data_IF_539692955390
#
_entry.id   IF_539692955390
#
_cell.length_a   1.000
_cell.length_b   1.000
_cell.length_c   1.000
_cell.angle_alpha   90.00
_cell.angle_beta   90.00
_cell.angle_gamma   90.00
#
_symmetry.space_group_name_H-M   'P 1'
#
loop_
_entity.id
_entity.type
_entity.pdbx_description
1 polymer ?
#
# COMPACT_ATOMS: atom_id res chain seq x y z
N UNK A 1 3.67 -110.16 48.85
CA UNK A 1 3.97 -108.68 49.19
C UNK A 1 3.37 -108.13 47.92
N UNK A 2 2.42 -108.56 46.66
CA UNK A 2 1.78 -107.42 46.09
C UNK A 2 0.51 -107.20 46.48
N UNK A 3 -0.52 -108.43 46.96
CA UNK A 3 -1.67 -107.84 47.86
C UNK A 3 -1.80 -107.26 49.10
N UNK A 4 -0.88 -107.08 49.66
CA UNK A 4 -0.13 -106.21 50.79
C UNK A 4 -0.23 -104.96 49.97
N UNK A 5 0.28 -104.63 49.42
CA UNK A 5 1.09 -103.49 48.57
C UNK A 5 -0.28 -102.86 47.74
N UNK A 6 -0.88 -103.45 47.07
CA UNK A 6 -2.07 -103.10 46.49
C UNK A 6 -3.07 -102.98 47.55
N UNK A 7 -3.62 -103.62 48.75
CA UNK A 7 -4.57 -102.83 49.81
C UNK A 7 -4.17 -101.73 50.80
N UNK A 8 -2.70 -101.69 50.66
CA UNK A 8 -1.81 -99.83 50.93
C UNK A 8 -1.93 -99.03 49.95
N UNK A 9 -2.22 -99.07 48.93
CA UNK A 9 -2.16 -98.29 47.81
C UNK A 9 -4.07 -97.67 47.27
N UNK A 10 -4.40 -98.72 47.59
CA UNK A 10 -6.19 -98.55 48.11
C UNK A 10 -6.81 -97.81 49.17
N UNK A 11 -5.95 -98.47 50.27
CA UNK A 11 -6.25 -97.49 51.92
C UNK A 11 -5.69 -96.03 51.84
N UNK A 12 -4.78 -95.78 50.72
CA UNK A 12 -3.32 -94.48 51.02
C UNK A 12 -4.15 -93.28 49.88
N UNK A 13 -4.22 -94.10 48.62
CA UNK A 13 -4.95 -93.09 48.08
C UNK A 13 -6.15 -91.54 48.33
N UNK A 14 -7.34 -92.37 49.39
CA UNK A 14 -8.07 -92.27 49.05
C UNK A 14 -7.58 -90.78 50.30
N UNK A 15 -7.28 -91.49 51.62
CA UNK A 15 -6.40 -90.11 52.27
C UNK A 15 -5.72 -88.98 51.78
N UNK A 16 -4.81 -89.71 50.95
CA UNK A 16 -3.60 -88.54 50.03
C UNK A 16 -4.74 -87.44 49.35
N UNK A 17 -5.44 -88.13 48.88
CA UNK A 17 -6.17 -87.12 47.55
C UNK A 17 -7.64 -86.22 48.76
N UNK A 18 -7.53 -86.95 49.98
CA UNK A 18 -8.40 -86.36 50.90
C UNK A 18 -7.67 -84.81 51.10
N UNK A 19 -6.53 -84.75 51.55
CA UNK A 19 -5.31 -84.26 52.64
C UNK A 19 -4.74 -83.38 51.28
N UNK A 20 -4.86 -83.59 50.22
CA UNK A 20 -4.55 -82.81 48.60
C UNK A 20 -5.32 -81.98 48.84
N UNK A 21 -6.75 -82.42 48.43
CA UNK A 21 -7.85 -81.65 48.26
C UNK A 21 -7.95 -80.76 49.62
N UNK A 22 -7.91 -81.27 51.18
CA UNK A 22 -8.33 -79.72 51.91
C UNK A 22 -6.52 -78.89 51.97
N UNK A 23 -5.43 -79.68 51.73
CA UNK A 23 -4.78 -78.29 51.70
C UNK A 23 -4.88 -77.38 50.06
N UNK A 24 -5.30 -77.78 48.87
CA UNK A 24 -5.61 -77.17 48.17
C UNK A 24 -7.23 -75.87 48.80
N UNK A 25 -7.92 -76.32 48.91
CA UNK A 25 -8.86 -75.75 49.34
C UNK A 25 -8.49 -74.59 50.67
N UNK A 26 -8.09 -75.06 51.58
CA UNK A 26 -7.59 -74.53 52.92
C UNK A 26 -6.36 -73.81 52.67
N UNK A 27 -5.41 -74.03 52.13
CA UNK A 27 -4.39 -72.92 52.35
C UNK A 27 -4.00 -72.44 51.00
N UNK A 28 -4.06 -73.11 49.65
CA UNK A 28 -3.68 -72.76 48.53
C UNK A 28 -4.62 -71.50 47.99
N UNK A 29 -5.76 -72.49 47.80
CA UNK A 29 -6.97 -71.34 47.03
C UNK A 29 -6.73 -69.67 47.87
N UNK A 30 -7.03 -70.05 49.45
CA UNK A 30 -6.94 -69.00 50.00
C UNK A 30 -5.66 -67.63 50.24
N UNK A 31 -4.78 -68.33 50.13
CA UNK A 31 -3.64 -67.73 49.61
C UNK A 31 -3.30 -67.22 48.45
N UNK A 32 -3.72 -67.25 47.11
CA UNK A 32 -3.70 -67.58 46.06
C UNK A 32 -4.70 -66.06 45.78
N UNK A 33 -6.10 -66.02 46.37
CA UNK A 33 -7.12 -65.17 46.48
C UNK A 33 -6.61 -64.06 47.26
N UNK A 34 -5.70 -64.12 48.07
CA UNK A 34 -5.00 -63.14 49.09
C UNK A 34 -4.19 -62.00 48.01
N UNK A 35 -3.41 -63.02 47.09
CA UNK A 35 -2.35 -62.47 47.15
C UNK A 35 -2.72 -61.89 45.19
N UNK A 36 -3.96 -62.27 44.79
CA UNK A 36 -4.31 -61.72 43.73
C UNK A 36 -4.95 -60.08 44.06
N UNK A 37 -5.84 -60.40 45.15
CA UNK A 37 -6.32 -59.17 46.12
C UNK A 37 -5.36 -58.21 46.06
N UNK A 38 -4.43 -58.58 46.49
CA UNK A 38 -3.06 -57.36 47.21
C UNK A 38 -2.64 -57.11 45.19
N UNK A 39 -2.57 -57.76 44.42
CA UNK A 39 -1.65 -57.01 43.24
C UNK A 39 -2.97 -56.24 42.26
N UNK A 40 -4.27 -56.62 42.61
CA UNK A 40 -4.94 -55.58 42.02
C UNK A 40 -5.21 -54.45 43.08
N UNK A 41 -5.07 -54.48 44.54
CA UNK A 41 -4.69 -53.49 44.71
C UNK A 41 -3.33 -52.71 44.44
N UNK A 42 -2.68 -52.80 44.54
CA UNK A 42 -1.19 -52.68 44.48
C UNK A 42 -1.26 -52.01 42.63
N UNK A 43 -1.75 -52.51 41.92
CA UNK A 43 -1.88 -52.10 40.28
C UNK A 43 -2.82 -50.96 40.52
N UNK A 44 -4.11 -51.13 41.14
CA UNK A 44 -5.05 -49.76 41.23
C UNK A 44 -4.51 -48.56 41.83
N UNK A 45 -3.50 -48.73 42.75
CA UNK A 45 -2.94 -48.04 43.41
C UNK A 45 -2.22 -46.55 42.85
N UNK A 46 -0.59 -47.84 41.98
CA UNK A 46 0.84 -47.36 41.57
C UNK A 46 -0.36 -46.48 40.19
N UNK A 47 -1.38 -47.52 39.57
CA UNK A 47 -1.99 -46.50 38.11
C UNK A 47 -2.78 -45.72 38.79
N UNK A 48 -3.26 -45.25 39.63
CA UNK A 48 -3.73 -44.09 40.43
C UNK A 48 -2.75 -42.64 40.13
N UNK A 49 -2.02 -43.44 41.09
CA UNK A 49 -1.11 -42.95 41.86
C UNK A 49 0.07 -42.20 40.26
N UNK A 50 0.38 -42.65 39.73
CA UNK A 50 1.21 -42.13 38.12
C UNK A 50 0.11 -41.74 37.40
N UNK A 51 -1.03 -42.01 37.28
CA UNK A 51 -2.05 -40.86 36.26
C UNK A 51 -1.69 -39.84 37.60
N UNK A 52 -2.44 -39.68 38.15
CA UNK A 52 -2.22 -38.06 38.92
C UNK A 52 -0.89 -37.30 38.73
N UNK A 53 0.38 -38.22 39.07
CA UNK A 53 1.66 -37.59 38.59
C UNK A 53 1.62 -37.53 37.59
N UNK A 54 1.40 -38.32 36.44
CA UNK A 54 1.16 -37.31 34.59
C UNK A 54 0.43 -35.93 34.45
N UNK A 55 -0.89 -35.96 34.93
CA UNK A 55 -1.78 -34.98 35.10
C UNK A 55 -1.01 -33.37 35.51
N UNK A 56 -0.02 -33.68 37.02
CA UNK A 56 0.34 -32.70 37.54
C UNK A 56 1.28 -32.13 36.39
N UNK A 57 2.28 -32.94 35.84
CA UNK A 57 3.31 -33.04 35.42
C UNK A 57 2.43 -31.99 34.10
N UNK A 58 2.00 -32.94 33.41
CA UNK A 58 1.18 -31.98 32.17
C UNK A 58 0.69 -30.74 32.34
N UNK A 59 -0.17 -30.38 33.93
CA UNK A 59 -0.43 -28.95 34.19
C UNK A 59 0.75 -28.08 34.41
N UNK A 60 2.01 -28.82 35.22
CA UNK A 60 3.51 -28.05 35.14
C UNK A 60 3.40 -27.31 33.61
N UNK A 61 3.40 -28.19 32.96
CA UNK A 61 4.11 -27.76 31.33
C UNK A 61 3.30 -26.66 30.50
N UNK A 62 2.15 -26.94 30.95
CA UNK A 62 1.18 -25.77 30.32
C UNK A 62 1.40 -24.58 31.10
N UNK A 63 0.89 -24.64 32.15
CA UNK A 63 1.67 -23.43 33.49
C UNK A 63 2.86 -22.54 32.54
N UNK A 64 3.87 -23.52 32.22
CA UNK A 64 5.16 -22.67 32.18
C UNK A 64 5.08 -22.11 30.54
N UNK A 65 4.31 -23.11 29.67
CA UNK A 65 3.62 -22.53 28.18
C UNK A 65 2.84 -21.41 28.14
N UNK A 66 2.19 -21.31 29.16
CA UNK A 66 0.78 -19.70 29.57
C UNK A 66 1.64 -18.55 29.59
N UNK A 67 2.75 -18.73 30.66
CA UNK A 67 3.58 -17.57 31.05
C UNK A 67 4.68 -17.54 30.55
N UNK A 68 5.44 -18.38 29.84
CA UNK A 68 5.82 -17.54 28.63
C UNK A 68 5.18 -16.79 27.20
N UNK A 69 4.03 -17.06 27.16
CA UNK A 69 3.02 -16.88 26.34
C UNK A 69 2.51 -15.25 26.78
N UNK A 70 2.58 -15.14 27.67
CA UNK A 70 1.67 -13.62 28.60
C UNK A 70 3.13 -12.66 28.47
N UNK A 71 4.79 -13.43 28.88
CA UNK A 71 5.84 -12.70 28.88
C UNK A 71 6.37 -12.09 27.55
N UNK A 72 5.87 -13.06 26.45
CA UNK A 72 5.67 -12.38 24.87
C UNK A 72 4.84 -11.70 24.64
N UNK A 73 3.90 -11.81 24.99
CA UNK A 73 3.10 -10.29 24.89
C UNK A 73 3.05 -9.25 25.78
N UNK A 74 3.96 -9.11 26.62
CA UNK A 74 4.50 -7.79 27.36
C UNK A 74 5.38 -7.37 27.08
N UNK A 75 6.52 -7.99 26.63
CA UNK A 75 8.18 -7.82 25.84
C UNK A 75 7.58 -7.00 23.80
N UNK A 76 6.16 -7.27 23.52
CA UNK A 76 5.47 -7.17 22.53
C UNK A 76 4.85 -6.20 22.49
N UNK A 77 4.22 -5.50 23.79
CA UNK A 77 3.75 -4.74 24.28
C UNK A 77 4.55 -3.10 24.32
N UNK A 78 5.67 -3.59 24.84
CA UNK A 78 6.51 -2.76 25.33
C UNK A 78 7.47 -2.53 23.99
N UNK A 79 7.88 -3.09 23.11
CA UNK A 79 7.81 -2.76 22.06
C UNK A 79 7.13 -1.84 20.68
N UNK A 80 6.57 -2.54 21.06
CA UNK A 80 5.47 -1.72 20.27
C UNK A 80 5.15 0.08 20.88
N UNK A 81 4.93 -0.18 22.45
CA UNK A 81 5.27 1.42 22.54
C UNK A 81 6.62 2.36 22.38
N UNK A 82 7.75 1.92 22.48
CA UNK A 82 9.08 1.91 22.37
C UNK A 82 8.92 2.78 21.17
N UNK A 83 8.54 1.80 20.13
CA UNK A 83 8.30 1.91 18.77
C UNK A 83 7.68 3.02 18.28
N UNK A 84 6.81 3.27 18.96
CA UNK A 84 5.53 4.32 18.88
C UNK A 84 6.47 5.79 19.30
N UNK A 85 6.34 5.88 20.59
CA UNK A 85 7.52 6.59 20.90
C UNK A 85 8.33 7.53 20.00
N UNK A 86 9.39 6.45 19.17
CA UNK A 86 10.50 6.86 18.28
C UNK A 86 9.78 7.14 17.27
N UNK A 87 9.11 6.64 16.66
CA UNK A 87 8.03 7.12 15.45
C UNK A 87 7.81 8.72 15.69
N UNK A 88 7.33 8.49 16.83
CA UNK A 88 7.09 10.27 17.33
C UNK A 88 7.40 11.16 17.68
N UNK A 89 8.83 10.44 18.38
CA UNK A 89 9.40 11.33 18.12
C UNK A 89 10.66 12.36 17.15
N UNK A 90 10.90 11.19 16.24
CA UNK A 90 11.71 10.77 14.74
C UNK A 90 10.78 12.72 13.95
N UNK A 91 9.40 11.58 13.46
CA UNK A 91 8.53 12.84 13.29
C UNK A 91 8.51 14.14 13.75
N UNK A 92 8.54 14.74 14.59
CA UNK A 92 8.19 15.81 15.03
C UNK A 92 9.69 16.88 15.33
N UNK A 93 10.91 15.67 14.96
CA UNK A 93 12.36 16.37 15.07
C UNK A 93 12.40 16.66 13.55
N UNK A 94 11.83 15.91 12.53
CA UNK A 94 11.84 16.10 11.58
C UNK A 94 11.14 17.18 10.86
N UNK A 95 9.77 17.54 11.03
CA UNK A 95 9.19 18.55 11.15
C UNK A 95 9.77 19.34 11.28
N UNK A 96 9.97 19.87 12.93
CA UNK A 96 10.91 21.14 13.57
C UNK A 96 12.37 21.44 12.81
N UNK A 97 12.84 20.25 11.89
CA UNK A 97 13.94 20.64 11.36
C UNK A 97 13.85 21.40 10.01
N UNK A 98 12.74 20.83 9.30
CA UNK A 98 12.13 21.32 7.72
C UNK A 98 11.76 22.30 8.17
N UNK A 99 11.06 22.92 8.83
CA UNK A 99 10.43 23.55 9.02
C UNK A 99 11.20 24.74 9.50
N UNK A 100 12.29 24.82 10.08
CA UNK A 100 13.71 25.78 10.47
C UNK A 100 14.22 26.21 9.12
N UNK A 101 14.25 25.19 8.39
CA UNK A 101 15.37 25.16 7.53
C UNK A 101 14.92 25.51 6.05
N UNK A 102 13.07 25.34 6.12
CA UNK A 102 12.36 26.41 4.94
C UNK A 102 12.67 27.72 5.21
N UNK A 103 12.16 28.00 6.64
CA UNK A 103 12.05 29.39 7.53
C UNK A 103 13.56 30.18 6.53
N UNK A 104 14.47 29.63 7.42
CA UNK A 104 15.72 29.54 6.67
C UNK A 104 16.04 29.80 5.58
N UNK A 105 15.20 29.63 4.85
CA UNK A 105 15.62 29.63 3.56
C UNK A 105 15.02 30.59 2.34
N UNK A 106 13.58 30.48 2.89
CA UNK A 106 13.28 31.57 2.32
C UNK A 106 13.29 33.29 3.41
N UNK A 107 13.93 33.26 4.08
CA UNK A 107 14.28 34.69 4.57
C UNK A 107 15.48 34.74 4.23
N UNK A 108 16.51 34.12 3.53
CA UNK A 108 17.61 34.55 2.68
C UNK A 108 17.30 34.70 1.21
N UNK A 109 16.05 34.03 1.22
CA UNK A 109 15.94 34.22 -0.91
C UNK A 109 14.88 35.49 -0.52
N UNK A 110 14.33 35.66 0.51
CA UNK A 110 13.51 37.20 0.72
C UNK A 110 14.89 38.30 0.36
N UNK A 111 15.64 38.25 1.27
CA UNK A 111 16.64 39.08 1.34
C UNK A 111 17.48 39.58 0.20
N UNK A 112 17.69 38.23 -0.51
CA UNK A 112 18.53 38.43 -1.72
C UNK A 112 17.64 38.97 -3.31
N UNK A 113 16.61 38.54 -3.07
CA UNK A 113 15.12 39.66 -4.26
C UNK A 113 15.23 40.83 -3.99
N UNK A 114 14.92 41.28 -2.55
CA UNK A 114 15.04 42.31 -1.85
C UNK A 114 16.43 43.40 -2.24
N UNK A 115 17.73 42.91 -2.31
CA UNK A 115 18.55 43.20 -2.36
C UNK A 115 18.79 43.49 -4.52
N UNK A 116 18.20 42.31 -4.64
CA UNK A 116 18.69 42.37 -6.00
C UNK A 116 17.54 43.25 -6.77
N UNK A 117 16.04 43.09 -6.22
CA UNK A 117 15.02 44.19 -6.96
C UNK A 117 15.93 45.90 -6.66
N UNK A 118 16.27 46.14 -5.10
CA UNK A 118 16.60 47.63 -5.10
C UNK A 118 18.07 47.98 -5.90
N UNK A 119 18.82 46.67 -6.24
CA UNK A 119 20.40 47.00 -7.19
C UNK A 119 19.46 47.27 -8.67
N UNK A 120 18.54 46.63 -8.93
CA UNK A 120 18.19 46.33 -10.71
C UNK A 120 17.26 47.51 -10.67
N UNK A 121 16.24 48.25 -9.53
CA UNK A 121 15.98 49.23 -9.63
C UNK A 121 16.92 50.64 -9.59
N UNK A 122 17.54 50.48 -8.93
CA UNK A 122 18.77 51.40 -8.99
C UNK A 122 19.67 51.53 -10.38
N UNK A 123 19.59 50.73 -10.91
CA UNK A 123 20.32 50.93 -12.61
C UNK A 123 19.53 51.09 -12.99
N UNK A 124 18.73 50.65 -13.45
CA UNK A 124 17.49 51.20 -14.31
C UNK A 124 16.83 52.85 -14.37
N UNK A 125 16.72 53.12 -13.28
CA UNK A 125 16.66 54.65 -12.83
C UNK A 125 17.63 55.37 -13.02
N UNK A 126 19.05 54.70 -12.72
CA UNK A 126 20.20 55.40 -13.13
C UNK A 126 20.20 55.62 -14.70
N UNK A 127 20.21 54.64 -15.45
CA UNK A 127 20.18 54.32 -16.77
C UNK A 127 18.71 55.22 -18.02
N UNK A 128 18.23 55.46 -16.84
CA UNK A 128 16.62 56.56 -17.01
C UNK A 128 16.75 57.66 -17.62
N UNK A 129 17.66 57.94 -16.30
CA UNK A 129 18.12 59.79 -16.06
C UNK A 129 19.28 59.89 -16.61
N UNK A 130 20.11 59.02 -16.97
CA UNK A 130 21.02 59.47 -18.06
C UNK A 130 20.70 59.42 -19.09
N UNK A 131 19.72 58.48 -19.89
CA UNK A 131 19.48 58.66 -21.00
C UNK A 131 18.28 59.93 -20.89
N UNK A 132 17.55 60.20 -20.17
CA UNK A 132 16.50 61.06 -20.37
C UNK A 132 17.59 62.37 -20.01
N UNK A 133 18.70 62.37 -19.71
CA UNK A 133 19.68 63.72 -19.78
C UNK A 133 19.93 63.53 -20.97
N UNK A 134 20.65 62.94 -21.66
CA UNK A 134 21.02 62.82 -23.07
C UNK A 134 19.75 62.90 -23.86
N UNK A 135 18.84 62.65 -23.59
CA UNK A 135 17.05 62.80 -24.44
C UNK A 135 16.93 64.48 -24.93
N UNK A 136 17.67 64.86 -23.36
CA UNK A 136 17.16 66.31 -23.21
C UNK A 136 18.39 67.38 -23.67
N UNK A 137 19.14 66.75 -23.71
CA UNK A 137 20.46 67.39 -24.36
C UNK A 137 20.61 67.15 -25.86
N UNK A 138 19.64 65.97 -26.47
CA UNK A 138 19.29 66.05 -27.92
C UNK A 138 18.10 66.60 -28.03
N UNK A 139 17.23 66.82 -27.26
CA UNK A 139 16.22 67.29 -27.62
C UNK A 139 15.95 69.13 -27.85
N UNK A 140 16.65 68.97 -27.22
CA UNK A 140 17.16 70.86 -27.58
C UNK A 140 17.87 70.82 -28.66
N UNK A 141 18.45 69.97 -29.01
CA UNK A 141 19.15 69.42 -30.82
C UNK A 141 17.86 69.21 -31.91
N UNK A 142 16.42 68.74 -31.59
CA UNK A 142 15.28 67.73 -31.90
C UNK A 142 14.25 67.95 -31.65
N UNK A 143 14.38 69.13 -30.50
CA UNK A 143 12.84 70.02 -30.93
C UNK A 143 12.60 70.44 -32.38
N UNK A 144 13.12 70.05 -33.38
CA UNK A 144 12.71 70.28 -34.76
C UNK A 144 12.07 69.33 -35.64
N UNK A 145 12.34 68.12 -34.66
CA UNK A 145 11.80 66.75 -35.65
C UNK A 145 11.24 66.19 -34.76
N UNK A 146 9.60 65.93 -34.80
CA UNK A 146 8.52 65.45 -34.75
C UNK A 146 8.25 63.84 -34.29
N UNK A 147 7.42 63.72 -33.73
CA UNK A 147 6.17 62.67 -33.44
C UNK A 147 6.40 61.15 -33.72
N UNK A 148 6.06 60.46 -32.54
CA UNK A 148 5.44 59.18 -32.58
C UNK A 148 5.92 57.73 -33.03
N UNK A 149 5.67 56.77 -32.43
CA UNK A 149 4.63 55.57 -32.83
C UNK A 149 4.72 54.28 -31.53
N UNK A 150 3.80 53.98 -30.92
CA UNK A 150 3.70 52.26 -30.21
C UNK A 150 3.71 51.38 -30.71
N UNK A 151 4.07 49.70 -29.60
CA UNK A 151 2.97 49.01 -30.43
C UNK A 151 2.97 48.10 -29.37
N UNK A 152 1.57 47.58 -29.71
CA UNK A 152 0.81 46.37 -28.86
C UNK A 152 0.65 45.32 -29.76
N UNK A 153 1.03 43.88 -29.43
CA UNK A 153 0.52 42.58 -29.80
C UNK A 153 1.20 42.01 -29.24
N UNK A 154 0.69 40.93 -27.67
CA UNK A 154 1.46 40.10 -27.12
C UNK A 154 0.54 38.53 -26.99
N UNK A 155 -0.36 38.46 -27.57
CA UNK A 155 -1.29 36.95 -27.08
C UNK A 155 -1.23 35.74 -28.00
N UNK A 156 -1.11 36.07 -29.11
CA UNK A 156 -0.58 35.02 -30.09
C UNK A 156 0.78 34.14 -29.62
N UNK A 157 1.54 34.49 -29.07
CA UNK A 157 2.96 33.60 -28.84
C UNK A 157 2.77 32.63 -27.74
N UNK A 158 1.74 32.77 -26.97
CA UNK A 158 1.93 32.16 -25.46
C UNK A 158 1.71 30.93 -25.53
N UNK A 159 0.71 30.04 -26.49
CA UNK A 159 0.15 29.17 -26.58
C UNK A 159 1.75 28.27 -27.55
N UNK A 160 2.08 28.84 -28.22
CA UNK A 160 3.12 28.21 -29.31
C UNK A 160 4.83 28.00 -28.27
N UNK A 161 4.59 28.85 -27.33
CA UNK A 161 5.92 29.21 -25.89
C UNK A 161 5.27 27.42 -25.12
N UNK A 162 4.02 27.47 -24.69
CA UNK A 162 3.33 26.62 -23.81
C UNK A 162 3.93 24.89 -24.31
N UNK A 163 3.61 24.87 -26.04
CA UNK A 163 3.62 23.50 -26.18
C UNK A 163 5.33 23.86 -26.63
N UNK A 164 6.38 24.36 -26.89
CA UNK A 164 7.72 24.08 -27.06
C UNK A 164 8.12 23.86 -25.50
N UNK A 165 7.73 24.25 -24.42
CA UNK A 165 8.41 24.07 -23.32
C UNK A 165 7.76 22.36 -22.49
N UNK A 166 6.94 22.15 -23.56
CA UNK A 166 6.48 20.89 -22.81
C UNK A 166 7.25 19.44 -23.52
N UNK A 167 7.43 19.38 -25.07
CA UNK A 167 8.27 18.86 -26.15
C UNK A 167 9.82 19.28 -25.46
N UNK A 168 10.46 20.36 -25.09
CA UNK A 168 11.71 20.19 -24.43
C UNK A 168 11.69 19.66 -22.67
N UNK A 169 10.64 19.41 -22.31
CA UNK A 169 10.25 18.66 -20.91
C UNK A 169 10.11 17.00 -21.38
N UNK A 170 9.86 17.03 -22.53
CA UNK A 170 9.65 15.49 -22.76
C UNK A 170 10.86 15.13 -23.88
N UNK A 171 11.61 15.86 -24.19
CA UNK A 171 13.41 15.44 -25.02
C UNK A 171 14.12 15.60 -23.97
N UNK A 172 14.26 15.82 -22.77
CA UNK A 172 14.97 15.80 -21.42
C UNK A 172 14.32 14.66 -20.48
N UNK A 173 13.40 13.71 -20.95
CA UNK A 173 12.94 12.64 -20.38
C UNK A 173 11.93 13.37 -19.20
N UNK A 174 11.65 14.61 -19.04
CA UNK A 174 10.94 14.84 -17.69
C UNK A 174 9.54 14.37 -17.86
N UNK A 175 9.20 13.37 -17.94
CA UNK A 175 7.43 13.40 -18.14
C UNK A 175 6.91 13.36 -17.30
N UNK A 176 6.75 13.33 -16.30
CA UNK A 176 5.82 13.89 -15.38
C UNK A 176 5.84 15.31 -15.66
N UNK A 177 6.98 16.16 -15.85
CA UNK A 177 6.69 17.44 -15.53
C UNK A 177 5.45 18.12 -16.67
N UNK A 178 6.10 17.56 -17.79
CA UNK A 178 5.22 17.91 -19.28
C UNK A 178 3.78 17.30 -19.10
N UNK A 179 3.73 16.18 -18.48
CA UNK A 179 2.00 16.35 -18.29
C UNK A 179 1.75 17.10 -17.16
N UNK A 180 2.70 17.11 -16.04
CA UNK A 180 1.84 18.36 -15.16
C UNK A 180 1.75 19.87 -15.98
N UNK A 181 2.43 20.04 -16.88
CA UNK A 181 2.58 20.96 -17.71
C UNK A 181 1.64 21.24 -18.07
N UNK A 182 0.97 20.52 -18.80
CA UNK A 182 -0.19 20.01 -19.99
C UNK A 182 -1.58 19.98 -19.48
N UNK A 183 -1.50 19.11 -18.13
CA UNK A 183 -3.03 19.13 -17.35
C UNK A 183 -3.17 20.52 -16.94
N UNK A 184 -1.98 21.42 -16.38
CA UNK A 184 -2.52 22.49 -15.68
C UNK A 184 -3.05 23.68 -16.44
N UNK A 185 -2.44 23.33 -18.01
CA UNK A 185 -2.94 24.44 -19.08
C UNK A 185 -4.68 24.15 -19.14
N UNK A 186 -5.73 23.35 -18.78
CA UNK A 186 -6.74 23.50 -18.29
C UNK A 186 -7.35 22.69 -20.10
N UNK A 187 -6.71 22.86 -21.24
CA UNK A 187 -6.65 22.33 -22.58
C UNK A 187 -6.60 20.93 -23.10
N UNK A 188 -7.78 20.19 -23.31
CA UNK A 188 -7.60 19.17 -23.52
C UNK A 188 -6.97 19.04 -25.01
N UNK A 189 -6.53 19.70 -25.58
CA UNK A 189 -6.22 19.51 -27.31
C UNK A 189 -4.94 19.23 -27.07
N UNK A 190 -4.21 20.38 -25.72
CA UNK A 190 -3.02 20.01 -25.31
C UNK A 190 -2.54 18.82 -24.73
N UNK A 191 -3.26 18.04 -23.91
CA UNK A 191 -3.35 16.61 -23.44
C UNK A 191 -2.96 15.68 -24.75
N UNK A 192 -4.24 15.59 -25.25
CA UNK A 192 -4.41 14.69 -26.95
C UNK A 192 -2.82 14.97 -27.34
N UNK A 193 -2.14 16.61 -27.70
CA UNK A 193 -1.22 16.75 -28.43
C UNK A 193 0.12 15.69 -27.28
N UNK A 194 0.33 15.76 -26.28
CA UNK A 194 1.02 15.49 -25.46
C UNK A 194 1.25 13.72 -25.88
N UNK A 195 -0.19 13.26 -25.25
CA UNK A 195 -0.26 11.53 -25.68
C UNK A 195 -0.18 11.20 -26.95
N UNK A 196 -0.36 11.89 -27.94
CA UNK A 196 0.09 11.82 -29.70
C UNK A 196 1.09 11.66 -30.04
N UNK A 197 2.30 12.42 -28.99
CA UNK A 197 3.47 12.82 -29.10
C UNK A 197 4.35 11.92 -28.31
N UNK A 198 3.55 10.25 -27.44
CA UNK A 198 4.48 9.65 -26.47
C UNK A 198 3.47 8.23 -26.85
N UNK A 199 4.43 7.38 -26.42
CA UNK A 199 3.47 6.08 -26.90
C UNK A 199 3.22 5.27 -25.35
N UNK A 200 2.25 5.26 -24.87
CA UNK A 200 1.20 4.71 -24.43
C UNK A 200 2.34 3.69 -23.70
N UNK A 201 2.11 2.78 -24.29
CA UNK A 201 2.74 1.27 -23.86
C UNK A 201 4.33 1.44 -23.36
N UNK A 202 5.43 2.47 -24.08
CA UNK A 202 6.59 2.53 -23.58
C UNK A 202 6.55 3.65 -22.84
N UNK A 203 5.60 4.33 -21.93
CA UNK A 203 5.81 5.26 -21.06
C UNK A 203 5.40 4.48 -19.72
N UNK A 204 4.43 3.57 -19.90
CA UNK A 204 3.41 2.85 -18.51
C UNK A 204 4.12 1.46 -18.23
N UNK A 205 5.13 0.92 -19.19
CA UNK A 205 5.88 -0.37 -19.28
C UNK A 205 7.46 -0.20 -17.96
N UNK A 206 7.38 1.65 -17.62
CA UNK A 206 8.38 1.47 -17.24
C UNK A 206 8.32 1.46 -15.50
N UNK A 207 9.02 0.79 -15.23
CA UNK A 207 9.00 0.44 -12.86
C UNK A 207 9.99 1.22 -12.67
N UNK A 208 9.68 1.78 -11.55
CA UNK A 208 8.03 2.71 -11.24
C UNK A 208 8.03 3.59 -12.37
N UNK A 209 6.24 3.38 -12.14
CA UNK A 209 5.90 4.36 -13.40
C UNK A 209 5.94 5.73 -13.25
N UNK A 210 6.23 6.50 -14.07
CA UNK A 210 6.88 7.25 -14.32
C UNK A 210 5.90 8.70 -14.24
N UNK A 211 4.83 8.43 -13.98
CA UNK A 211 3.44 9.07 -13.82
C UNK A 211 2.81 8.94 -12.15
N UNK A 212 2.68 9.77 -11.48
CA UNK A 212 2.44 9.87 -10.06
C UNK A 212 0.86 9.79 -10.33
N UNK A 213 -0.20 8.99 -9.13
CA UNK A 213 -1.18 8.80 -9.13
C UNK A 213 -2.36 9.71 -9.16
N UNK A 214 -1.21 11.06 -8.85
CA UNK A 214 -2.43 12.33 -8.80
C UNK A 214 -2.80 12.77 -10.59
N UNK A 215 -1.50 12.58 -10.99
CA UNK A 215 -1.69 12.88 -12.72
C UNK A 215 -2.26 11.58 -13.74
N UNK A 216 -2.13 10.56 -13.37
CA UNK A 216 -3.21 9.25 -13.79
C UNK A 216 -4.26 10.13 -13.44
N UNK A 217 -5.00 10.01 -12.25
CA UNK A 217 -6.08 10.75 -11.88
C UNK A 217 -7.07 11.84 -13.05
N UNK A 218 -6.36 12.80 -13.01
CA UNK A 218 -6.08 14.01 -13.44
C UNK A 218 -6.24 13.43 -14.92
N UNK A 219 -5.69 12.88 -15.62
CA UNK A 219 -5.45 12.48 -16.80
C UNK A 219 -6.55 11.71 -17.43
N UNK A 220 -6.82 10.62 -16.34
CA UNK A 220 -8.36 10.21 -16.96
C UNK A 220 -10.00 10.85 -16.48
N UNK A 221 -9.81 11.85 -16.08
CA UNK A 221 -10.79 12.58 -15.86
C UNK A 221 -10.80 13.69 -17.20
N UNK A 222 -9.52 14.18 -17.59
CA UNK A 222 -9.47 14.88 -18.77
C UNK A 222 -9.76 14.48 -19.78
N UNK A 223 -9.51 13.37 -20.32
CA UNK A 223 -9.30 12.00 -21.24
C UNK A 223 -10.70 12.07 -21.47
N UNK A 224 -11.37 11.05 -20.95
CA UNK A 224 -12.80 10.91 -20.38
C UNK A 224 -14.22 12.01 -20.33
N UNK A 225 -13.31 12.99 -20.62
CA UNK A 225 -14.50 14.84 -20.60
C UNK A 225 -14.84 14.68 -21.41
N UNK A 226 -14.21 14.15 -23.27
CA UNK A 226 -15.11 13.79 -24.42
C UNK A 226 -14.40 13.07 -25.08
N UNK A 227 -15.03 11.79 -25.34
CA UNK A 227 -14.48 10.79 -25.94
C UNK A 227 -14.65 11.31 -27.43
N UNK A 228 -15.53 11.88 -28.35
CA UNK A 228 -15.76 12.09 -29.79
C UNK A 228 -14.67 12.18 -30.61
N UNK A 229 -13.62 12.82 -30.16
CA UNK A 229 -12.36 12.82 -30.84
C UNK A 229 -11.17 11.93 -30.38
N UNK A 230 -10.16 11.59 -30.98
CA UNK A 230 -9.09 10.56 -31.00
C UNK A 230 -9.19 9.48 -29.77
N UNK A 231 -10.52 8.66 -30.64
CA UNK A 231 -10.72 7.94 -29.42
C UNK A 231 -9.61 6.46 -29.22
N UNK A 232 -9.23 6.05 -29.83
CA UNK A 232 -8.40 5.06 -30.30
C UNK A 232 -7.02 5.51 -29.27
N UNK A 233 -6.75 6.80 -29.37
CA UNK A 233 -5.67 6.91 -28.77
C UNK A 233 -6.12 7.64 -27.22
N UNK A 234 -7.06 8.08 -26.76
CA UNK A 234 -7.76 8.46 -25.78
C UNK A 234 -8.07 7.35 -24.51
N UNK A 235 -8.43 6.11 -25.69
CA UNK A 235 -8.65 4.82 -25.09
C UNK A 235 -7.57 4.25 -24.90
N UNK A 236 -6.45 3.67 -25.31
CA UNK A 236 -5.27 3.43 -24.60
C UNK A 236 -4.23 3.83 -23.56
N UNK A 237 -4.90 5.16 -23.50
CA UNK A 237 -4.39 6.15 -22.15
C UNK A 237 -4.85 5.71 -21.23
N UNK A 238 -6.37 5.75 -21.51
CA UNK A 238 -7.34 5.36 -20.52
C UNK A 238 -6.89 3.96 -20.09
N UNK A 239 -6.95 3.12 -20.82
CA UNK A 239 -6.70 1.36 -20.22
C UNK A 239 -5.75 1.61 -19.46
N UNK A 240 -3.90 1.89 -20.17
CA UNK A 240 -3.19 1.28 -19.59
C UNK A 240 -3.17 2.56 -18.03
N UNK A 241 -3.29 3.82 -17.90
CA UNK A 241 -3.48 5.01 -16.93
C UNK A 241 -4.64 3.60 -15.67
N UNK A 242 -5.68 2.72 -15.70
CA UNK A 242 -5.98 2.73 -15.47
C UNK A 242 -5.65 1.44 -14.55
N UNK A 243 -4.96 0.60 -15.11
CA UNK A 243 -4.09 -0.36 -14.89
C UNK A 243 -3.07 -0.35 -13.93
N UNK A 244 -2.67 1.12 -14.09
CA UNK A 244 -1.50 1.47 -13.19
C UNK A 244 -1.91 2.45 -11.95
N UNK A 245 -3.22 2.08 -11.85
CA UNK A 245 -3.81 2.82 -10.17
C UNK A 245 -3.81 1.76 -9.00
N UNK A 246 -3.08 2.83 -8.20
CA UNK A 246 -2.54 1.83 -7.08
C UNK A 246 -4.05 2.18 -5.68
N UNK A 247 -4.87 1.23 -5.57
CA UNK A 247 -5.74 1.14 -4.46
C UNK A 247 -5.80 1.75 -3.47
N UNK A 248 -4.57 1.17 -3.03
CA UNK A 248 -4.09 1.50 -1.52
C UNK A 248 -3.42 2.52 -0.86
N UNK A 249 -3.12 3.50 -2.35
CA UNK A 249 -2.81 4.65 -2.35
C UNK A 249 -3.84 5.81 -1.41
N UNK A 250 -3.46 6.57 -0.21
CA UNK A 250 -4.37 7.30 0.51
C UNK A 250 -4.92 8.34 -0.40
N UNK A 251 -4.12 9.19 -0.81
CA UNK A 251 -4.90 10.16 -1.60
C UNK A 251 -5.25 9.20 -3.15
N UNK A 252 -4.94 8.51 -3.72
CA UNK A 252 -6.15 7.76 -4.90
C UNK A 252 -7.32 7.25 -4.03
N UNK A 253 -7.33 6.93 -3.08
CA UNK A 253 -8.83 5.98 -2.02
C UNK A 253 -9.27 7.61 -1.76
N UNK A 254 -9.44 8.35 -1.82
CA UNK A 254 -10.28 9.75 -1.87
C UNK A 254 -11.00 10.14 -2.89
N UNK A 255 -10.18 10.28 -4.00
CA UNK A 255 -10.84 11.25 -5.20
C UNK A 255 -11.47 9.71 -6.52
N UNK A 256 -10.84 8.50 -6.00
CA UNK A 256 -10.84 7.55 -7.29
C UNK A 256 -12.24 7.06 -7.17
N UNK A 257 -13.56 7.14 -5.72
CA UNK A 257 -13.98 7.26 -6.49
C UNK A 257 -15.32 8.12 -7.16
N UNK A 258 -14.89 9.15 -6.90
CA UNK A 258 -15.41 10.59 -7.89
C UNK A 258 -15.73 10.45 -9.32
N UNK A 259 -13.79 9.87 -9.59
CA UNK A 259 -13.40 10.02 -11.02
C UNK A 259 -14.28 8.92 -11.42
N UNK A 260 -13.56 7.98 -10.56
CA UNK A 260 -14.26 6.68 -11.65
C UNK A 260 -16.16 6.59 -12.02
N UNK A 261 -16.96 7.20 -11.20
CA UNK A 261 -18.34 7.05 -11.13
C UNK A 261 -18.28 8.05 -12.62
N UNK A 262 -17.44 9.01 -12.63
CA UNK A 262 -17.79 10.44 -13.71
C UNK A 262 -17.22 9.53 -15.27
N UNK A 263 -15.95 8.87 -15.19
CA UNK A 263 -15.79 8.33 -16.52
C UNK A 263 -16.84 6.93 -16.60
N UNK A 264 -17.54 6.26 -16.08
CA UNK A 264 -18.45 5.68 -15.92
C UNK A 264 -19.63 5.91 -16.68
N UNK A 265 -20.08 6.97 -16.45
CA UNK A 265 -21.10 8.02 -17.04
C UNK A 265 -20.52 8.00 -18.30
N UNK A 266 -19.52 8.57 -18.55
CA UNK A 266 -19.18 9.34 -20.01
C UNK A 266 -18.69 7.69 -20.21
N UNK A 267 -18.63 6.40 -20.35
CA UNK A 267 -17.77 5.32 -21.31
C UNK A 267 -19.87 5.30 -21.48
N UNK A 268 -20.51 5.32 -20.39
CA UNK A 268 -22.08 4.78 -21.11
C UNK A 268 -22.44 5.52 -22.10
N UNK A 269 -22.69 6.80 -21.80
CA UNK A 269 -22.82 7.69 -22.21
C UNK A 269 -22.33 7.73 -24.41
N UNK A 270 -20.93 7.35 -24.56
CA UNK A 270 -20.02 7.13 -25.49
C UNK A 270 -20.81 6.37 -26.21
N UNK A 271 -20.87 4.90 -25.47
CA UNK A 271 -22.01 3.41 -25.84
C UNK A 271 -23.41 3.80 -26.64
N UNK A 272 -24.12 4.23 -25.73
CA UNK A 272 -25.68 4.55 -26.19
C UNK A 272 -25.42 5.71 -27.21
N UNK A 273 -24.51 6.86 -27.35
CA UNK A 273 -24.49 7.58 -29.21
C UNK A 273 -23.67 6.74 -29.80
N UNK A 274 -22.91 5.71 -29.77
CA UNK A 274 -22.52 4.90 -30.61
C UNK A 274 -22.49 3.37 -30.96
N UNK A 275 -23.84 2.81 -30.71
CA UNK A 275 -23.71 1.52 -31.05
C UNK A 275 -23.13 0.26 -31.74
N UNK A 276 -22.54 1.17 -32.65
CA UNK A 276 -21.71 1.14 -34.20
C UNK A 276 -20.61 0.93 -34.43
N UNK A 277 -19.94 1.81 -33.33
CA UNK A 277 -18.50 2.45 -33.14
C UNK A 277 -17.65 0.82 -32.82
N UNK A 278 -16.75 1.22 -33.79
CA UNK A 278 -15.48 0.04 -33.61
C UNK A 278 -14.53 0.18 -32.50
N UNK A 279 -15.19 0.91 -31.67
CA UNK A 279 -14.49 0.93 -30.56
C UNK A 279 -16.05 0.37 -29.04
N UNK A 280 -16.34 -0.26 -29.59
CA UNK A 280 -17.89 -0.80 -28.86
C UNK A 280 -17.59 -1.24 -27.95
N UNK A 281 -16.73 -2.65 -28.33
CA UNK A 281 -16.43 -3.72 -27.34
C UNK A 281 -15.35 -3.35 -26.45
N UNK A 282 -14.05 -2.25 -26.94
CA UNK A 282 -13.50 -2.31 -26.45
C UNK A 282 -13.42 -1.19 -24.98
N UNK A 283 -14.07 0.10 -25.24
CA UNK A 283 -15.21 0.85 -23.78
C UNK A 283 -15.76 0.05 -23.26
N UNK A 284 -16.47 -0.90 -23.87
CA UNK A 284 -17.19 -2.09 -22.82
C UNK A 284 -16.55 -2.59 -21.88
N UNK A 285 -15.42 -3.85 -22.25
CA UNK A 285 -13.97 -4.30 -21.52
C UNK A 285 -13.66 -2.55 -20.16
N UNK A 286 -12.83 -1.82 -20.81
CA UNK A 286 -13.01 -0.66 -19.72
C UNK A 286 -13.73 -0.21 -18.98
N UNK A 287 -15.25 -0.41 -19.53
CA UNK A 287 -16.12 -0.06 -18.50
C UNK A 287 -16.42 -0.89 -17.22
N UNK A 288 -15.74 -2.18 -17.83
CA UNK A 288 -16.17 -3.37 -16.84
C UNK A 288 -14.68 -3.48 -15.64
N UNK A 289 -14.07 -3.16 -16.51
CA UNK A 289 -12.45 -2.79 -15.56
C UNK A 289 -12.71 -1.75 -14.20
N UNK A 290 -13.30 -1.01 -14.51
CA UNK A 290 -13.29 0.31 -14.04
C UNK A 290 -14.59 0.11 -12.69
N UNK A 291 -15.73 -0.95 -12.83
CA UNK A 291 -16.49 -1.16 -12.46
C UNK A 291 -15.81 -2.17 -11.11
N UNK A 292 -15.09 -2.89 -11.47
CA UNK A 292 -14.44 -3.93 -10.56
C UNK A 292 -13.44 -3.08 -9.90
N UNK A 293 -12.95 -2.08 -10.05
CA UNK A 293 -11.86 -1.00 -9.04
C UNK A 293 -12.59 -0.26 -8.19
N UNK A 294 -14.08 -0.11 -8.34
CA UNK A 294 -15.24 0.40 -7.21
C UNK A 294 -15.31 -0.47 -6.94
N UNK A 295 -15.11 -0.07 -4.84
CA UNK A 295 -15.44 -1.43 -4.09
C UNK A 295 -16.95 -1.11 -3.71
N UNK A 296 -17.88 -2.30 -4.07
CA UNK A 296 -18.94 -2.43 -4.19
C UNK A 296 -19.72 -1.95 -2.96
N UNK A 297 -21.01 -0.98 -2.91
CA UNK A 297 -21.47 -0.59 -1.78
C UNK A 297 -21.79 -1.64 -0.84
N UNK A 298 -21.23 -2.33 0.29
CA UNK A 298 -22.20 -2.90 1.05
C UNK A 298 -22.82 -2.32 1.80
N UNK A 299 -24.17 -3.04 1.15
CA UNK A 299 -25.44 -2.15 2.31
C UNK A 299 -25.60 -2.86 3.36
#
# INVERSE_FOLDING_TARGET
MEVLSLSLLTTLRPNISEVCKDIFTQIVIPRCEKALDRIFLQVHETFTQGTTDYISQLQKELDKMRQQLVKGSELLAEYETSSRQTRDKLSLSLQSELQINIQKTLNSMQDYVNKKLTETIKDSISKEFQSHKSLIEDSVLSAVRSRAVTPASHIVDQMQIIQAQIMQLVATGQINAAFQQALSASDLNLVVYLCDKLNPEQLFRQNPCPLPQAVLLSLIQQLSADMTNHTDLKYKYLEEAIMNLDTNNSMTKEHLPGILSTLQKQLNSFLSHNPGSKYYRKIKMLLMMTQSLLPVPTK
#
